data_IF_552467664944
#
_entry.id   IF_552467664944
#
_cell.length_a   1.000
_cell.length_b   1.000
_cell.length_c   1.000
_cell.angle_alpha   90.00
_cell.angle_beta   90.00
_cell.angle_gamma   90.00
#
_symmetry.space_group_name_H-M   'P 1'
#
loop_
_entity.id
_entity.type
_entity.pdbx_description
1 polymer ?
#
# COMPACT_ATOMS: atom_id res chain seq x y z
N UNK A 1 14.41 -12.46 1.52
CA UNK A 1 13.09 -13.20 1.76
C UNK A 1 12.21 -12.95 2.33
N UNK A 2 10.69 -12.61 1.60
CA UNK A 2 9.81 -12.78 2.82
C UNK A 2 9.09 -13.99 2.97
N UNK A 3 8.38 -13.68 4.52
CA UNK A 3 8.21 -15.06 5.27
C UNK A 3 6.65 -15.02 5.20
N UNK A 4 6.09 -13.92 5.02
CA UNK A 4 4.51 -13.93 5.02
C UNK A 4 4.45 -12.95 5.04
N UNK A 5 2.87 -12.59 4.03
CA UNK A 5 1.99 -11.58 3.42
C UNK A 5 1.33 -11.96 4.24
N UNK A 6 0.14 -10.28 4.85
CA UNK A 6 -1.00 -10.29 5.57
C UNK A 6 -1.98 -8.92 5.13
N UNK A 7 -2.81 -8.85 5.50
CA UNK A 7 -3.77 -7.78 5.19
C UNK A 7 -3.78 -7.34 3.78
N UNK A 8 -3.61 -8.27 2.39
CA UNK A 8 -3.30 -7.33 1.24
C UNK A 8 -4.93 -6.44 0.77
N UNK A 9 -4.24 -5.70 0.28
CA UNK A 9 -5.75 -4.50 -0.22
C UNK A 9 -4.85 -3.60 -1.41
N UNK A 10 -5.91 -3.82 -2.38
CA UNK A 10 -5.66 -2.73 -3.28
C UNK A 10 -5.45 -1.65 -3.43
N UNK A 11 -4.44 -0.77 -3.42
CA UNK A 11 -3.80 0.46 -3.24
C UNK A 11 -4.49 1.67 -4.49
N UNK A 12 -5.48 0.84 -5.76
CA UNK A 12 -6.32 1.95 -6.21
C UNK A 12 -7.00 1.51 -6.87
N UNK A 13 -8.22 2.04 -7.15
CA UNK A 13 -9.54 1.86 -7.98
C UNK A 13 -9.03 0.96 -9.10
N UNK A 14 -8.22 1.13 -10.04
CA UNK A 14 -7.57 0.49 -10.91
C UNK A 14 -6.80 -0.64 -11.11
N UNK A 15 -6.88 -1.51 -9.74
CA UNK A 15 -6.03 -2.43 -9.30
C UNK A 15 -4.64 -2.67 -9.57
N UNK A 16 -3.80 -1.38 -9.78
CA UNK A 16 -2.46 -1.45 -9.97
C UNK A 16 -1.54 -1.86 -9.26
N UNK A 17 -1.93 -1.63 -8.51
CA UNK A 17 -0.99 -2.07 -6.58
C UNK A 17 -1.72 -2.56 -5.54
N UNK A 18 -1.16 -3.22 -4.78
CA UNK A 18 -1.23 -4.05 -3.64
C UNK A 18 -0.84 -3.61 -2.46
N UNK A 19 -1.35 -2.83 -1.39
CA UNK A 19 -0.92 -2.84 0.12
C UNK A 19 -0.86 -4.03 0.88
N UNK A 20 -0.10 -3.98 1.51
CA UNK A 20 0.05 -5.65 2.42
C UNK A 20 1.15 -5.35 3.13
N UNK A 21 0.93 -5.64 4.75
CA UNK A 21 1.58 -6.12 6.05
C UNK A 21 3.01 -7.03 5.72
N UNK A 22 4.03 -6.96 5.42
CA UNK A 22 5.41 -8.10 5.06
C UNK A 22 6.00 -8.47 6.15
N UNK A 23 6.29 -9.53 6.59
CA UNK A 23 7.08 -10.15 7.21
C UNK A 23 8.84 -10.53 6.77
N UNK A 24 9.76 -9.47 6.43
CA UNK A 24 10.39 -10.06 5.78
C UNK A 24 11.68 -10.31 6.95
N UNK A 25 12.29 -11.87 6.43
CA UNK A 25 13.59 -12.61 7.16
C UNK A 25 14.61 -11.18 8.07
N UNK A 26 15.14 -10.48 7.93
CA UNK A 26 16.31 -9.78 8.19
C UNK A 26 14.89 -8.31 8.85
N UNK A 27 13.94 -8.23 8.64
CA UNK A 27 12.93 -7.05 10.02
C UNK A 27 12.12 -8.25 10.59
N UNK A 28 12.14 -7.49 11.72
CA UNK A 28 11.80 -8.25 13.35
C UNK A 28 10.06 -8.07 12.90
N UNK A 29 9.61 -6.76 12.82
CA UNK A 29 8.19 -7.07 13.19
C UNK A 29 7.93 -6.72 11.19
N UNK A 30 6.30 -7.26 10.80
CA UNK A 30 6.09 -6.83 9.51
C UNK A 30 5.83 -5.40 9.35
N UNK A 31 6.02 -5.11 8.34
CA UNK A 31 6.15 -3.93 7.80
C UNK A 31 5.43 -3.44 6.35
N UNK A 32 4.53 -2.07 6.25
CA UNK A 32 3.94 -1.85 5.39
C UNK A 32 4.67 -2.08 4.22
N UNK A 33 4.39 -2.55 2.63
CA UNK A 33 4.61 -2.54 1.32
C UNK A 33 3.66 -2.42 0.51
N UNK A 34 3.81 -1.89 -0.74
CA UNK A 34 3.19 -1.63 -1.63
C UNK A 34 3.81 -2.34 -2.74
N UNK A 35 3.29 -3.67 -3.29
CA UNK A 35 3.72 -4.31 -4.40
C UNK A 35 2.77 -3.83 -5.73
N UNK A 36 3.92 -4.00 -6.78
CA UNK A 36 3.26 -4.00 -8.21
C UNK A 36 3.75 -4.73 -8.94
N UNK A 37 3.20 -5.28 -10.31
CA UNK A 37 3.40 -6.36 -11.42
C UNK A 37 4.84 -5.59 -11.97
N UNK A 38 5.12 -4.35 -11.91
CA UNK A 38 5.84 -4.04 -12.24
C UNK A 38 7.16 -3.41 -11.47
N UNK A 39 6.90 -4.06 -10.10
CA UNK A 39 8.40 -3.74 -9.05
C UNK A 39 9.78 -3.67 -9.69
N UNK A 40 10.76 -2.57 -9.22
CA UNK A 40 11.83 -2.65 -9.28
C UNK A 40 12.47 -4.18 -8.84
N UNK A 41 12.39 -4.07 -7.38
CA UNK A 41 12.31 -5.05 -6.76
C UNK A 41 12.15 -6.67 -6.87
N UNK A 42 12.92 -7.78 -7.08
CA UNK A 42 11.96 -8.56 -7.55
C UNK A 42 11.26 -9.27 -6.64
N UNK A 43 12.00 -9.61 -5.80
CA UNK A 43 10.53 -9.66 -3.95
C UNK A 43 9.23 -8.55 -4.10
N UNK A 44 9.55 -7.71 -4.77
CA UNK A 44 8.06 -7.01 -5.04
C UNK A 44 7.33 -7.26 -5.75
N UNK A 45 7.75 -8.23 -6.88
CA UNK A 45 7.02 -8.70 -7.93
C UNK A 45 6.19 -9.79 -7.87
N UNK A 46 7.51 -10.33 -7.23
CA UNK A 46 6.89 -12.27 -6.22
C UNK A 46 5.98 -11.96 -5.00
N UNK A 47 5.54 -10.65 -4.35
CA UNK A 47 5.35 -10.35 -3.55
C UNK A 47 3.79 -10.40 -4.27
N UNK A 48 3.60 -9.00 -4.87
CA UNK A 48 1.82 -8.65 -6.32
C UNK A 48 1.57 -10.32 -5.90
N UNK A 49 2.37 -11.16 -7.00
CA UNK A 49 1.88 -12.21 -7.63
C UNK A 49 1.22 -13.00 -6.72
N UNK A 50 2.08 -13.54 -5.33
CA UNK A 50 1.38 -14.38 -4.17
C UNK A 50 0.02 -13.83 -3.78
N UNK A 51 -0.17 -12.44 -3.72
CA UNK A 51 -1.70 -11.98 -3.58
C UNK A 51 -2.29 -11.96 -4.57
N UNK A 52 -2.04 -12.29 -6.17
CA UNK A 52 -3.02 -12.31 -6.98
C UNK A 52 -3.52 -13.96 -6.65
N UNK A 53 -2.33 -15.01 -6.28
CA UNK A 53 -2.80 -16.67 -5.84
C UNK A 53 -3.17 -16.89 -4.71
N UNK A 54 -3.96 -15.34 -4.01
CA UNK A 54 -5.22 -15.83 -2.69
C UNK A 54 -3.67 -16.44 -2.11
N UNK A 55 -2.45 -16.25 -1.39
CA UNK A 55 -1.08 -16.61 -0.73
C UNK A 55 -1.63 -16.19 0.25
N UNK A 56 -1.91 -14.39 0.67
CA UNK A 56 -1.78 -13.78 1.60
C UNK A 56 -3.48 -13.56 1.97
N UNK A 57 -4.72 -13.93 1.07
CA UNK A 57 -5.86 -14.29 1.57
C UNK A 57 -6.71 -13.15 0.53
N UNK A 58 -7.47 -13.14 0.33
CA UNK A 58 -8.19 -12.29 -0.42
C UNK A 58 -8.37 -10.92 -0.60
N UNK A 59 -7.59 -10.27 -1.54
CA UNK A 59 -7.62 -8.69 -1.64
C UNK A 59 -8.31 -8.04 -1.45
N UNK A 60 -8.61 -7.12 0.28
CA UNK A 60 -9.73 -6.05 -0.09
C UNK A 60 -9.58 -5.25 -1.22
N UNK A 61 -11.14 -4.47 -1.30
CA UNK A 61 -11.14 -3.12 -2.16
C UNK A 61 -10.32 -2.20 -1.91
N UNK A 62 -10.61 -1.22 -2.58
CA UNK A 62 -9.61 -0.03 -2.30
C UNK A 62 -10.57 0.93 -1.60
N UNK A 63 -10.22 1.35 -0.90
CA UNK A 63 -10.90 1.98 0.15
C UNK A 63 -10.35 3.95 -0.13
N UNK A 64 -10.95 4.76 -0.91
CA UNK A 64 -10.73 5.87 -0.77
C UNK A 64 -10.99 6.35 0.29
N UNK A 65 -9.20 7.53 0.94
CA UNK A 65 -9.26 8.40 1.88
C UNK A 65 -10.50 8.90 1.36
N UNK A 66 -11.29 9.25 2.93
CA UNK A 66 -12.28 10.65 3.06
C UNK A 66 -11.85 11.63 4.08
N UNK A 67 -11.40 12.79 3.18
CA UNK A 67 -11.08 14.18 3.79
C UNK A 67 -12.27 15.30 4.23
N UNK A 68 -12.48 15.53 5.44
CA UNK A 68 -13.66 16.04 5.63
C UNK A 68 -13.22 17.60 4.98
N UNK A 69 -14.21 18.48 4.54
CA UNK A 69 -13.90 20.24 3.49
C UNK A 69 -12.79 20.92 4.42
N UNK A 70 -13.20 20.95 5.53
CA UNK A 70 -12.74 21.50 7.13
C UNK A 70 -10.77 21.37 6.61
N UNK A 71 -11.12 20.14 6.76
CA UNK A 71 -9.54 19.32 6.89
C UNK A 71 -8.59 19.87 5.52
N UNK A 72 -9.39 20.00 4.61
CA UNK A 72 -9.19 20.34 2.66
C UNK A 72 -8.76 21.52 3.28
N UNK A 73 -9.81 22.66 3.84
CA UNK A 73 -9.45 23.69 3.45
C UNK A 73 -7.69 23.95 4.45
N UNK A 74 -7.84 23.39 5.51
CA UNK A 74 -6.83 23.60 6.33
C UNK A 74 -5.45 23.36 5.94
N UNK A 75 -5.09 22.00 4.83
CA UNK A 75 -4.24 21.55 4.36
C UNK A 75 -4.25 22.95 3.13
N UNK A 76 -4.86 23.36 2.83
CA UNK A 76 -4.68 24.33 1.43
C UNK A 76 -4.04 25.71 2.12
N UNK A 77 -4.76 26.27 2.96
CA UNK A 77 -4.39 27.20 3.84
C UNK A 77 -2.73 27.04 4.01
N UNK A 78 -2.18 26.42 4.98
CA UNK A 78 -1.03 25.98 5.41
C UNK A 78 0.06 25.57 4.46
N UNK A 79 -0.25 25.29 3.18
CA UNK A 79 0.47 25.07 1.96
C UNK A 79 0.68 26.66 1.56
N UNK A 80 -0.58 27.50 1.19
CA UNK A 80 -0.04 28.85 0.68
C UNK A 80 0.79 29.92 1.57
N UNK A 81 0.25 29.20 3.05
CA UNK A 81 1.60 30.16 3.99
C UNK A 81 2.84 29.84 4.04
N UNK A 82 3.25 28.79 3.27
CA UNK A 82 4.65 27.98 3.09
C UNK A 82 5.12 28.44 1.88
N UNK A 83 4.36 29.14 1.21
CA UNK A 83 4.30 29.44 -0.37
C UNK A 83 5.23 31.15 -0.32
N UNK A 84 4.95 31.79 0.49
CA UNK A 84 4.68 32.94 0.41
C UNK A 84 6.04 33.19 1.79
#
# INVERSE_FOLDING_TARGET
>A
MWKKISNPQWADKDHTAVNCMVKFEHIEQAVPFTATASDTEAYGRDIYAACLRGEAGEIAEYAQPSISPEKARELKNRRDQRLA
#
